data_IF_168634886210
#
_entry.id   IF_168634886210
#
_cell.length_a   1.000
_cell.length_b   1.000
_cell.length_c   1.000
_cell.angle_alpha   90.00
_cell.angle_beta   90.00
_cell.angle_gamma   90.00
#
_symmetry.space_group_name_H-M   'P 1'
#
loop_
_entity.id
_entity.type
_entity.pdbx_description
1 polymer ?
#
# COMPACT_ATOMS: atom_id res chain seq x y z
N UNK A 1 9.45 21.65 -0.88
CA UNK A 1 8.76 20.15 -1.50
C UNK A 1 9.95 19.09 -1.50
N UNK A 2 9.94 18.27 -0.25
CA UNK A 2 10.92 16.94 -0.24
C UNK A 2 10.18 16.01 -1.34
N UNK A 3 11.43 15.98 -2.29
CA UNK A 3 10.92 14.92 -3.51
C UNK A 3 10.99 13.49 -2.71
N UNK A 4 10.19 12.90 -2.71
CA UNK A 4 10.09 11.14 -2.55
C UNK A 4 10.26 10.72 -3.73
N UNK A 5 11.75 10.44 -3.80
CA UNK A 5 12.10 9.55 -4.90
C UNK A 5 12.38 7.90 -4.71
N UNK A 6 11.41 7.33 -5.66
CA UNK A 6 11.18 5.86 -5.67
C UNK A 6 12.21 5.32 -6.52
N UNK A 7 13.02 4.71 -6.58
CA UNK A 7 14.07 4.10 -6.88
C UNK A 7 13.57 2.62 -7.78
N UNK A 8 13.05 2.61 -9.03
CA UNK A 8 12.69 1.51 -9.61
C UNK A 8 13.98 0.44 -10.20
N UNK A 9 13.65 -0.90 -9.67
CA UNK A 9 15.18 -1.74 -9.85
C UNK A 9 14.47 -2.61 -11.06
N UNK A 10 14.45 -2.16 -12.58
CA UNK A 10 13.64 -3.10 -13.82
C UNK A 10 14.82 -4.36 -14.05
N UNK A 11 13.75 -5.26 -13.56
CA UNK A 11 14.57 -6.73 -13.76
C UNK A 11 14.62 -7.06 -14.87
N UNK A 12 16.17 -7.17 -15.74
CA UNK A 12 16.15 -7.56 -17.16
C UNK A 12 15.46 -9.12 -17.78
N UNK A 13 14.88 -9.64 -16.78
CA UNK A 13 14.32 -11.09 -16.98
C UNK A 13 12.43 -11.33 -16.00
N UNK A 14 11.94 -11.19 -17.53
CA UNK A 14 10.59 -11.84 -16.37
C UNK A 14 10.10 -13.25 -16.87
N UNK A 15 10.13 -13.85 -16.17
CA UNK A 15 9.31 -15.62 -15.95
C UNK A 15 8.02 -15.82 -16.44
N UNK A 16 7.67 -16.90 -16.99
CA UNK A 16 6.42 -16.93 -17.09
C UNK A 16 5.60 -17.55 -16.14
N UNK A 17 6.29 -18.15 -15.41
CA UNK A 17 6.13 -18.71 -13.84
C UNK A 17 5.77 -17.67 -13.03
N UNK A 18 6.63 -17.01 -13.16
CA UNK A 18 6.10 -15.16 -12.31
C UNK A 18 4.77 -15.03 -12.18
N UNK A 19 4.68 -14.38 -13.27
CA UNK A 19 3.71 -13.60 -14.16
C UNK A 19 2.06 -14.26 -13.37
N UNK A 20 2.44 -15.89 -13.89
CA UNK A 20 1.46 -17.09 -12.60
C UNK A 20 0.95 -16.58 -11.14
N UNK A 21 2.50 -16.66 -11.06
CA UNK A 21 2.28 -16.91 -9.42
C UNK A 21 2.13 -15.43 -8.91
N UNK A 22 2.25 -14.53 -9.46
CA UNK A 22 1.89 -12.97 -9.55
C UNK A 22 0.04 -12.71 -9.84
N UNK A 23 -0.25 -13.37 -10.76
CA UNK A 23 -1.95 -13.04 -10.73
C UNK A 23 -2.16 -13.80 -9.47
N UNK A 24 -2.05 -14.94 -9.10
CA UNK A 24 -2.29 -15.72 -7.55
C UNK A 24 -2.22 -14.71 -6.40
N UNK A 25 -0.83 -13.80 -5.88
CA UNK A 25 -0.82 -12.67 -5.32
C UNK A 25 -1.75 -11.73 -5.40
N UNK A 26 -2.21 -11.40 -6.52
CA UNK A 26 -3.08 -10.00 -6.98
C UNK A 26 -4.33 -10.07 -6.21
N UNK A 27 -4.45 -11.66 -6.09
CA UNK A 27 -6.06 -12.15 -5.70
C UNK A 27 -6.25 -11.47 -4.23
N UNK A 28 -5.10 -12.55 -3.64
CA UNK A 28 -4.77 -12.55 -2.07
C UNK A 28 -4.14 -11.44 -1.35
N UNK A 29 -3.26 -10.59 -2.04
CA UNK A 29 -2.84 -9.12 -1.83
C UNK A 29 -4.00 -8.31 -2.24
N UNK A 30 -5.11 -8.53 -2.75
CA UNK A 30 -5.99 -7.41 -3.39
C UNK A 30 -7.27 -7.33 -2.58
N UNK A 31 -7.70 -8.79 -1.41
CA UNK A 31 -8.38 -9.24 -0.55
C UNK A 31 -7.91 -8.51 0.66
N UNK A 32 -6.92 -8.58 0.81
CA UNK A 32 -6.12 -7.84 2.25
C UNK A 32 -5.88 -6.22 2.01
N UNK A 33 -6.07 -5.80 0.49
CA UNK A 33 -5.79 -4.38 0.26
C UNK A 33 -7.00 -3.59 0.64
N UNK A 34 -8.41 -4.28 0.03
CA UNK A 34 -9.83 -4.31 0.22
C UNK A 34 -10.17 -3.73 1.47
N UNK A 35 -9.91 -4.51 2.53
CA UNK A 35 -10.27 -4.94 4.19
C UNK A 35 -9.25 -4.32 4.44
N UNK A 36 -8.22 -3.37 4.46
CA UNK A 36 -7.81 -2.40 4.69
C UNK A 36 -8.09 -1.51 4.32
N UNK A 37 -8.57 -1.11 3.06
CA UNK A 37 -9.00 0.53 2.27
C UNK A 37 -10.46 0.70 3.41
N UNK A 38 -11.32 -0.28 3.52
CA UNK A 38 -12.42 -0.18 4.74
C UNK A 38 -12.05 0.49 5.75
N UNK A 39 -10.85 -0.24 6.45
CA UNK A 39 -10.41 0.64 7.66
C UNK A 39 -10.14 2.05 7.58
N UNK A 40 -8.97 2.17 6.24
CA UNK A 40 -8.22 3.07 6.67
C UNK A 40 -9.36 4.61 5.66
N UNK A 41 -10.31 4.12 5.30
CA UNK A 41 -11.60 4.54 4.68
C UNK A 41 -12.06 5.61 5.94
N UNK A 42 -12.90 4.19 6.47
CA UNK A 42 -13.07 4.98 8.51
C UNK A 42 -12.13 5.87 8.77
N UNK A 43 -11.03 5.51 9.13
CA UNK A 43 -9.78 6.50 9.86
C UNK A 43 -9.63 7.87 9.13
N UNK A 44 -9.95 8.01 7.82
CA UNK A 44 -9.65 9.38 6.65
C UNK A 44 -10.69 10.08 7.20
N UNK A 45 -11.97 9.39 7.48
CA UNK A 45 -13.00 10.32 7.25
C UNK A 45 -13.22 10.85 8.88
N UNK A 46 -12.63 10.03 9.86
CA UNK A 46 -12.30 10.11 11.47
C UNK A 46 -11.42 11.62 11.48
N UNK A 47 -10.50 11.30 10.39
CA UNK A 47 -9.38 12.28 10.47
C UNK A 47 -9.58 13.23 9.91
N UNK A 48 -10.42 13.67 9.45
CA UNK A 48 -11.14 14.70 8.41
C UNK A 48 -11.75 15.62 9.96
N UNK A 49 -12.97 15.15 10.17
CA UNK A 49 -13.62 15.44 11.34
C UNK A 49 -12.81 16.31 12.32
N UNK A 50 -11.89 15.28 12.64
CA UNK A 50 -11.06 15.81 13.92
C UNK A 50 -10.19 16.96 13.86
N UNK A 51 -9.51 16.69 12.31
CA UNK A 51 -8.84 18.40 11.75
C UNK A 51 -9.64 19.63 11.85
N UNK A 52 -11.23 18.94 11.33
CA UNK A 52 -11.73 20.34 11.12
C UNK A 52 -12.37 21.00 12.58
N UNK A 53 -12.32 20.06 13.74
CA UNK A 53 -13.10 20.42 15.06
C UNK A 53 -11.59 21.00 15.87
N UNK A 54 -10.54 20.31 15.82
CA UNK A 54 -9.60 21.10 16.72
C UNK A 54 -8.29 21.21 15.88
N UNK A 55 -8.10 21.22 14.38
CA UNK A 55 -6.98 21.28 14.01
C UNK A 55 -5.74 20.64 13.88
N UNK A 56 -5.91 19.89 14.75
CA UNK A 56 -4.42 18.63 15.18
C UNK A 56 -5.12 17.56 14.48
N UNK A 57 -3.56 17.09 13.99
CA UNK A 57 -3.80 15.73 13.29
C UNK A 57 -3.54 14.58 14.42
N UNK A 58 -4.70 13.60 13.96
CA UNK A 58 -4.63 12.29 15.00
C UNK A 58 -3.43 11.31 14.75
N UNK A 59 -2.43 11.12 15.77
CA UNK A 59 -1.45 10.16 15.41
C UNK A 59 -1.43 8.83 14.78
N UNK A 60 -2.36 8.02 15.73
CA UNK A 60 -3.27 7.14 15.74
C UNK A 60 -4.10 6.57 14.45
N UNK A 61 -4.42 7.47 13.77
CA UNK A 61 -5.22 7.60 12.51
C UNK A 61 -4.60 7.47 11.63
N UNK A 62 -3.45 8.94 11.46
CA UNK A 62 -2.21 8.87 10.91
C UNK A 62 -1.39 7.34 10.34
N UNK A 63 -1.20 7.37 12.02
CA UNK A 63 -0.16 5.74 11.46
C UNK A 63 -0.92 4.88 10.45
N UNK A 64 -2.35 4.28 11.12
CA UNK A 64 -2.81 3.70 10.07
C UNK A 64 -3.02 4.08 8.68
N UNK A 65 -3.07 4.98 8.04
CA UNK A 65 -2.74 5.67 7.12
C UNK A 65 -1.97 5.34 6.32
N UNK A 66 -0.76 5.28 7.44
CA UNK A 66 0.27 6.00 6.32
C UNK A 66 0.57 4.18 6.30
N UNK A 67 0.45 3.30 7.00
CA UNK A 67 0.74 1.54 6.79
C UNK A 67 -0.19 1.21 5.84
N UNK A 68 -1.46 1.45 5.51
CA UNK A 68 -2.16 1.36 3.87
C UNK A 68 -1.11 1.76 3.00
N UNK A 69 -1.34 3.35 3.19
CA UNK A 69 -0.43 3.86 1.69
C UNK A 69 0.83 3.17 1.38
N UNK A 70 1.47 3.11 2.62
CA UNK A 70 3.21 1.76 2.48
C UNK A 70 2.46 0.72 2.06
N UNK A 71 1.85 -0.10 2.43
CA UNK A 71 1.39 -1.37 1.68
C UNK A 71 1.01 -1.69 0.06
N UNK A 72 -0.07 -0.41 0.07
CA UNK A 72 -0.76 -0.53 -1.40
C UNK A 72 0.34 0.04 -2.01
N UNK A 73 0.99 0.91 -2.12
CA UNK A 73 1.92 1.36 -3.16
C UNK A 73 3.09 0.09 -3.25
N UNK A 74 3.66 -0.22 -2.23
CA UNK A 74 4.31 -1.89 -2.87
C UNK A 74 3.60 -3.10 -3.29
N UNK A 75 2.55 -3.11 -3.32
CA UNK A 75 1.67 -4.00 -3.68
C UNK A 75 1.51 -3.94 -5.29
N UNK A 76 0.83 -2.70 -5.12
CA UNK A 76 0.67 -1.94 -6.57
C UNK A 76 2.24 -2.10 -7.57
N UNK A 77 2.84 -1.40 -6.82
CA UNK A 77 4.45 -1.55 -7.74
C UNK A 77 4.88 -3.28 -7.95
N UNK A 78 4.07 -3.99 -7.30
CA UNK A 78 4.95 -5.57 -7.32
C UNK A 78 3.84 -5.91 -8.40
N UNK A 79 2.56 -5.29 -8.34
CA UNK A 79 1.32 -5.73 -9.38
C UNK A 79 1.64 -5.57 -11.13
N UNK A 80 2.28 -4.06 -11.19
CA UNK A 80 2.10 -3.28 -11.99
C UNK A 80 3.38 -3.50 -13.06
N UNK A 81 4.28 -4.73 -12.16
CA UNK A 81 6.00 -4.78 -13.20
C UNK A 81 6.71 -3.80 -12.88
N UNK A 82 6.70 -2.96 -11.75
CA UNK A 82 7.53 -1.82 -11.43
C UNK A 82 8.76 -2.88 -10.66
N UNK A 83 8.37 -3.62 -9.84
CA UNK A 83 9.42 -4.45 -8.99
C UNK A 83 9.58 -5.36 -8.90
N UNK A 84 10.01 -6.74 -9.11
CA UNK A 84 10.66 -7.60 -8.89
C UNK A 84 10.33 -8.26 -7.47
N UNK A 85 10.83 -7.12 -6.53
CA UNK A 85 10.75 -7.95 -4.99
C UNK A 85 9.20 -8.26 -5.17
N UNK A 86 8.80 -9.41 -4.10
CA UNK A 86 7.78 -9.32 -3.46
C UNK A 86 7.69 -8.89 -2.10
N UNK A 87 6.52 -7.94 -2.00
CA UNK A 87 6.26 -7.31 -0.69
C UNK A 87 5.60 -8.48 -0.02
N UNK A 88 5.42 -8.21 1.65
CA UNK A 88 4.93 -8.98 2.64
C UNK A 88 3.54 -9.12 2.19
N UNK A 89 2.64 -10.51 2.72
CA UNK A 89 1.28 -10.23 2.27
C UNK A 89 0.76 -10.10 3.37
N UNK A 90 1.23 -9.84 4.83
CA UNK A 90 0.68 -8.68 5.83
C UNK A 90 1.22 -7.32 5.77
N UNK A 91 0.62 -6.32 6.26
CA UNK A 91 1.54 -4.96 6.10
C UNK A 91 2.30 -5.07 7.42
N UNK A 92 3.42 -4.66 7.70
CA UNK A 92 4.00 -4.56 8.36
C UNK A 92 4.37 -2.96 9.40
N UNK A 93 4.00 -2.78 10.49
CA UNK A 93 4.30 -1.15 10.85
C UNK A 93 5.37 -0.67 10.48
#
# INVERSE_FOLDING_TARGET
>A
MQTVTVDVQGGESASRVELFVRFLYAIVGGIVLWVLSIVSGVCWILQFLIVLITAKRNQTLDNVLRMYFKYSTRLSAYLLILTEERPPLIPEE
#
